data_IF_420338910144
#
_entry.id   IF_420338910144
#
_cell.length_a   1.000
_cell.length_b   1.000
_cell.length_c   1.000
_cell.angle_alpha   90.00
_cell.angle_beta   90.00
_cell.angle_gamma   90.00
#
_symmetry.space_group_name_H-M   'P 1'
#
loop_
_entity.id
_entity.type
_entity.pdbx_description
1 polymer ?
#
# COMPACT_ATOMS: atom_id res chain seq x y z
N UNK A 1 12.11 1.89 -20.06
CA UNK A 1 11.01 1.49 -19.05
C UNK A 1 12.00 1.36 -17.50
N UNK A 2 11.67 2.00 -16.94
CA UNK A 2 11.95 1.85 -15.55
C UNK A 2 10.98 1.52 -14.74
N UNK A 3 11.53 0.05 -14.03
CA UNK A 3 10.67 -0.46 -13.09
C UNK A 3 11.75 -0.80 -11.79
N UNK A 4 10.92 -0.63 -10.73
CA UNK A 4 10.97 -0.22 -9.07
C UNK A 4 11.14 -2.04 -8.29
N UNK A 5 11.57 -2.03 -7.36
CA UNK A 5 11.48 -3.59 -6.38
C UNK A 5 10.40 -3.38 -5.71
N UNK A 6 9.95 -2.26 -5.06
CA UNK A 6 9.23 -1.65 -3.80
C UNK A 6 8.24 -0.09 -4.27
N UNK A 7 7.08 -0.82 -3.68
CA UNK A 7 6.09 0.34 -4.08
C UNK A 7 5.29 0.42 -3.22
N UNK A 8 4.87 1.32 -2.20
CA UNK A 8 4.27 2.09 -1.03
C UNK A 8 3.02 2.87 -1.05
N UNK A 9 2.27 2.36 -1.09
CA UNK A 9 0.68 3.82 -0.88
C UNK A 9 -0.25 3.52 0.37
N UNK A 10 -0.96 4.64 0.76
CA UNK A 10 -1.63 4.58 1.66
C UNK A 10 -3.18 5.07 1.32
N UNK A 11 -3.95 4.91 2.26
CA UNK A 11 -5.63 4.69 1.87
C UNK A 11 -6.16 5.11 3.31
N UNK A 12 -6.64 5.95 2.71
CA UNK A 12 -7.86 6.38 4.24
C UNK A 12 -8.72 4.94 4.63
N UNK A 13 -8.69 5.02 6.03
CA UNK A 13 -9.34 3.32 6.81
C UNK A 13 -10.83 3.48 6.40
N UNK A 14 -11.69 4.28 6.03
CA UNK A 14 -13.30 4.20 5.50
C UNK A 14 -13.25 3.96 4.09
N UNK A 15 -12.33 3.97 2.86
CA UNK A 15 -11.94 3.33 1.82
C UNK A 15 -12.37 1.93 1.59
N UNK A 16 -13.43 1.04 1.96
CA UNK A 16 -12.82 -0.01 2.18
C UNK A 16 -13.07 -0.97 0.61
N UNK A 17 -13.23 0.27 -0.78
CA UNK A 17 -13.24 -0.31 -1.81
C UNK A 17 -11.92 -0.29 -2.27
N UNK A 18 -10.84 0.64 -1.85
CA UNK A 18 -9.15 0.53 -2.23
C UNK A 18 -8.68 -0.32 -0.94
N UNK A 19 -9.21 -0.72 -0.10
CA UNK A 19 -8.32 -1.29 1.09
C UNK A 19 -8.32 -3.03 -0.08
N UNK A 20 -9.77 -2.99 -0.48
CA UNK A 20 -10.19 -4.56 -0.85
C UNK A 20 -8.93 -4.51 -2.15
N UNK A 21 -9.19 -3.65 -2.80
CA UNK A 21 -7.96 -3.93 -4.23
C UNK A 21 -6.44 -3.52 -4.04
N UNK A 22 -6.52 -3.10 -3.31
CA UNK A 22 -4.52 -3.61 -2.67
C UNK A 22 -4.37 -4.64 -2.26
N UNK A 23 -5.06 -5.22 -1.51
CA UNK A 23 -5.34 -6.31 -0.79
C UNK A 23 -5.04 -7.90 -2.25
N UNK A 24 -5.99 -7.70 -3.32
CA UNK A 24 -6.25 -8.37 -4.19
C UNK A 24 -4.88 -8.13 -5.01
N UNK A 25 -4.49 -7.00 -5.18
CA UNK A 25 -3.06 -6.97 -6.32
C UNK A 25 -1.92 -7.02 -5.64
N UNK A 26 -1.91 -7.63 -4.19
CA UNK A 26 -0.84 -8.64 -3.25
C UNK A 26 -0.05 -7.59 -2.97
N UNK A 27 -0.58 -6.48 -2.41
CA UNK A 27 -0.36 -5.25 -1.11
C UNK A 27 -0.30 -5.62 -0.15
N UNK A 28 0.35 -5.87 0.97
CA UNK A 28 0.28 -6.01 1.98
C UNK A 28 0.13 -4.90 2.93
N UNK A 29 -1.12 -5.10 4.40
CA UNK A 29 -0.64 -3.75 5.03
C UNK A 29 0.26 -3.51 6.18
N UNK A 30 0.87 -2.79 5.91
CA UNK A 30 2.09 -2.41 7.19
C UNK A 30 1.70 -1.75 8.11
N UNK A 31 0.72 -1.23 8.14
CA UNK A 31 0.79 -0.17 9.30
C UNK A 31 -0.34 1.03 9.07
N UNK A 32 0.35 2.08 9.79
CA UNK A 32 -0.74 3.45 9.83
C UNK A 32 0.05 4.11 9.91
N UNK A 33 0.01 5.54 9.09
CA UNK A 33 1.10 6.99 9.03
C UNK A 33 -0.52 8.20 10.00
N UNK A 34 -0.05 8.91 10.63
CA UNK A 34 -0.82 9.85 10.92
C UNK A 34 -0.13 10.97 10.20
N UNK A 35 -1.25 11.70 10.11
CA UNK A 35 -1.01 13.44 9.14
C UNK A 35 -1.16 14.69 10.11
N UNK A 36 -0.95 15.47 9.52
CA UNK A 36 -0.47 16.33 10.59
C UNK A 36 -1.92 17.03 11.39
N UNK A 37 -3.24 16.29 10.60
CA UNK A 37 -4.43 17.06 11.24
C UNK A 37 -5.18 16.19 12.00
N UNK A 38 -3.97 14.65 12.38
CA UNK A 38 -4.43 13.60 13.18
C UNK A 38 -5.47 12.35 12.43
N UNK A 39 -5.44 12.89 11.29
CA UNK A 39 -6.00 11.86 10.47
C UNK A 39 -5.16 10.86 10.46
N UNK A 40 -5.87 9.28 10.15
CA UNK A 40 -5.21 7.98 10.02
C UNK A 40 -4.96 7.79 8.51
N UNK A 41 -4.04 7.05 8.01
CA UNK A 41 -4.07 6.25 6.26
C UNK A 41 -3.40 4.82 7.13
N UNK A 42 -3.93 4.07 5.92
CA UNK A 42 -3.66 2.73 6.13
C UNK A 42 -2.66 2.87 5.72
N UNK A 43 -1.64 2.11 5.41
CA UNK A 43 -0.08 2.14 4.80
C UNK A 43 -0.31 0.61 4.45
N UNK A 44 -0.07 0.28 3.31
CA UNK A 44 0.07 -0.52 2.21
C UNK A 44 1.61 -0.84 1.47
N UNK A 45 2.43 -1.89 1.44
CA UNK A 45 3.92 -2.15 1.04
C UNK A 45 3.40 -3.31 -0.13
N UNK A 46 4.09 -3.53 -1.31
CA UNK A 46 4.09 -4.08 -2.08
C UNK A 46 5.76 -4.88 -2.71
N UNK A 47 6.18 -6.04 -2.30
CA UNK A 47 7.89 -5.73 -2.77
C UNK A 47 7.50 -7.02 -4.18
N UNK A 48 8.10 -6.79 -4.95
CA UNK A 48 8.38 -7.37 -6.28
C UNK A 48 9.37 -8.25 -6.38
N UNK A 49 9.54 -9.98 -5.64
CA UNK A 49 9.93 -10.39 -5.81
C UNK A 49 11.49 -10.52 -6.68
N UNK A 50 12.32 -10.68 -6.05
CA UNK A 50 13.87 -10.07 -6.55
C UNK A 50 13.59 -11.55 -7.80
N UNK A 51 13.85 -11.36 -9.16
CA UNK A 51 13.81 -12.98 -9.94
C UNK A 51 12.11 -12.83 -10.43
N UNK A 52 11.31 -12.21 -10.60
CA UNK A 52 10.21 -12.51 -11.44
C UNK A 52 11.01 -12.53 -12.71
N UNK A 53 10.35 -13.60 -13.91
CA UNK A 53 10.64 -13.90 -15.01
C UNK A 53 10.59 -12.65 -16.17
#
# INVERSE_FOLDING_TARGET
MTQTDSLRIDTHEANAIMRRLLEREGFTYVGRVTLPDGDHRRAYHKVNPKGGI
#
